data_IF_471124336792
#
_entry.id   IF_471124336792
#
_cell.length_a   1.000
_cell.length_b   1.000
_cell.length_c   1.000
_cell.angle_alpha   90.00
_cell.angle_beta   90.00
_cell.angle_gamma   90.00
#
_symmetry.space_group_name_H-M   'P 1'
#
loop_
_entity.id
_entity.type
_entity.pdbx_description
1 polymer ?
#
# COMPACT_ATOMS: atom_id res chain seq x y z
N UNK A 1 -10.07 -43.84 -0.90
CA UNK A 1 -9.50 -43.09 -1.47
C UNK A 1 -9.83 -41.57 -0.79
N UNK A 2 -8.93 -40.74 -0.02
CA UNK A 2 -9.27 -39.53 0.84
C UNK A 2 -9.23 -38.60 -0.48
N UNK A 3 -9.89 -37.89 -1.03
CA UNK A 3 -10.42 -36.63 -1.78
C UNK A 3 -9.90 -35.15 -0.83
N UNK A 4 -8.84 -34.66 -0.67
CA UNK A 4 -8.63 -33.24 -0.14
C UNK A 4 -8.73 -32.64 -0.78
N UNK A 5 -10.16 -31.91 -0.85
CA UNK A 5 -10.22 -30.70 -2.04
C UNK A 5 -9.50 -29.29 -1.08
N UNK A 6 -8.27 -29.13 -1.53
CA UNK A 6 -8.03 -28.40 -1.55
C UNK A 6 -8.34 -27.13 -1.85
N UNK A 7 -9.02 -26.25 -1.67
CA UNK A 7 -9.32 -24.76 -1.91
C UNK A 7 -8.15 -23.77 -1.67
N UNK A 8 -7.97 -23.58 -3.10
CA UNK A 8 -7.25 -22.43 -3.19
C UNK A 8 -8.36 -21.49 -3.33
N UNK A 9 -8.68 -21.34 -2.14
CA UNK A 9 -9.57 -19.82 -2.23
C UNK A 9 -8.29 -18.39 -2.39
N UNK A 10 -8.49 -18.43 -3.46
CA UNK A 10 -7.76 -17.02 -4.10
C UNK A 10 -7.95 -16.30 -3.85
N UNK A 11 -7.45 -15.13 -2.03
CA UNK A 11 -8.06 -13.73 -2.23
C UNK A 11 -7.81 -12.94 -3.16
N UNK A 12 -8.88 -12.70 -3.48
CA UNK A 12 -8.86 -11.09 -4.54
C UNK A 12 -8.65 -9.96 -3.80
N UNK A 13 -7.15 -9.85 -3.68
CA UNK A 13 -6.70 -8.29 -3.55
C UNK A 13 -7.12 -6.87 -4.63
N UNK A 14 -7.54 -6.34 -4.31
CA UNK A 14 -7.79 -4.66 -5.26
C UNK A 14 -7.10 -4.07 -4.10
N UNK A 15 -5.80 -3.24 -4.95
CA UNK A 15 -5.60 -2.00 -4.81
C UNK A 15 -6.02 -0.99 -5.50
N UNK A 16 -5.92 0.53 -4.70
CA UNK A 16 -6.53 1.71 -5.44
C UNK A 16 -5.88 2.33 -5.25
N UNK A 17 -5.12 3.22 -6.31
CA UNK A 17 -4.08 4.77 -6.26
C UNK A 17 -4.65 5.74 -6.81
N UNK A 18 -4.42 6.52 -5.41
CA UNK A 18 -5.10 8.31 -5.47
C UNK A 18 -3.94 9.29 -5.53
N UNK A 19 -4.06 9.88 -6.82
CA UNK A 19 -2.67 10.96 -7.02
C UNK A 19 -3.27 12.88 -6.71
N UNK A 20 -2.62 13.36 -5.99
CA UNK A 20 -2.95 14.02 -6.16
C UNK A 20 -3.00 14.99 -7.17
N UNK A 21 -3.62 16.75 -7.23
CA UNK A 21 -3.60 17.54 -8.01
C UNK A 21 -1.95 17.75 -8.86
N UNK A 22 -1.22 17.27 -8.77
CA UNK A 22 0.22 17.35 -9.14
C UNK A 22 0.34 16.10 -10.12
N UNK A 23 -0.33 14.85 -9.40
CA UNK A 23 -0.05 13.73 -10.38
C UNK A 23 0.54 12.72 -9.82
N UNK A 24 1.08 13.34 -7.79
CA UNK A 24 1.92 12.64 -7.33
C UNK A 24 1.15 11.22 -6.44
N UNK A 25 1.54 10.49 -6.39
CA UNK A 25 0.92 9.43 -5.36
C UNK A 25 0.29 9.77 -4.04
N UNK A 26 -1.09 10.05 -3.37
CA UNK A 26 -1.12 10.53 -2.01
C UNK A 26 -1.49 9.29 -1.25
N UNK A 27 -2.53 8.35 -1.78
CA UNK A 27 -2.87 7.52 -0.97
C UNK A 27 -3.16 6.23 -1.82
N UNK A 28 -2.77 4.67 -1.33
CA UNK A 28 -3.11 3.72 -1.52
C UNK A 28 -4.31 2.85 -0.14
N UNK A 29 -5.48 2.61 -1.03
CA UNK A 29 -6.58 1.73 -1.03
C UNK A 29 -6.69 0.26 -1.36
N UNK A 30 -6.57 -0.35 0.00
CA UNK A 30 -6.13 -2.20 0.10
C UNK A 30 -8.07 -2.10 0.41
N UNK A 31 -8.31 -3.19 -0.52
CA UNK A 31 -9.48 -3.96 -0.36
C UNK A 31 -10.52 -2.82 -0.52
N UNK A 32 -11.07 -1.84 -0.97
CA UNK A 32 -11.40 -0.82 -0.54
C UNK A 32 -11.88 -0.46 1.18
N UNK A 33 -10.83 -0.70 1.66
CA UNK A 33 -10.97 -1.10 3.56
C UNK A 33 -9.89 -0.21 4.17
N UNK A 34 -8.75 -0.62 3.82
CA UNK A 34 -7.50 -0.05 4.74
C UNK A 34 -6.94 1.13 3.84
N UNK A 35 -6.22 2.07 4.25
CA UNK A 35 -5.48 3.34 3.55
C UNK A 35 -4.06 3.52 4.36
N UNK A 36 -3.73 3.98 2.94
CA UNK A 36 -1.92 3.67 3.58
C UNK A 36 -1.76 4.75 2.73
N UNK A 37 -0.57 6.13 3.04
CA UNK A 37 -0.36 7.80 2.75
C UNK A 37 0.84 7.88 2.34
N UNK A 38 1.22 7.94 1.47
CA UNK A 38 3.16 7.62 1.04
C UNK A 38 3.76 9.51 1.73
N UNK A 39 4.81 8.96 2.25
CA UNK A 39 5.51 10.09 2.68
C UNK A 39 6.49 10.10 1.73
N UNK A 40 7.02 11.32 1.58
CA UNK A 40 7.47 12.51 0.99
C UNK A 40 9.02 12.81 1.54
N UNK A 41 10.39 12.62 1.42
CA UNK A 41 11.31 13.32 1.42
C UNK A 41 11.41 14.63 1.28
N UNK A 42 12.58 15.71 1.43
CA UNK A 42 12.64 16.97 0.81
C UNK A 42 13.04 17.17 -0.71
N UNK A 43 13.25 16.20 -1.51
CA UNK A 43 13.93 16.27 -2.48
C UNK A 43 12.18 15.38 -3.47
N UNK A 44 11.34 15.20 -3.17
CA UNK A 44 9.66 14.12 -3.34
C UNK A 44 9.76 12.87 -3.76
N UNK A 45 11.00 12.18 -2.86
CA UNK A 45 11.21 10.51 -3.55
C UNK A 45 10.10 10.34 -2.16
N UNK A 46 9.45 9.11 -2.57
CA UNK A 46 8.38 8.36 -1.40
C UNK A 46 9.46 7.57 -0.83
N UNK A 47 9.96 7.39 0.89
CA UNK A 47 10.20 7.34 1.78
C UNK A 47 9.61 6.59 2.85
N UNK A 48 8.27 6.13 2.66
CA UNK A 48 7.51 5.67 3.62
C UNK A 48 6.19 5.26 2.93
N UNK A 49 5.39 4.57 4.24
CA UNK A 49 4.01 4.72 4.14
C UNK A 49 3.58 4.34 5.61
N UNK A 50 2.00 5.55 5.93
CA UNK A 50 1.93 5.44 7.27
C UNK A 50 0.32 4.85 7.28
N UNK A 51 -0.04 4.64 7.81
CA UNK A 51 -1.69 4.07 7.99
C UNK A 51 -2.38 5.39 8.12
N UNK A 52 -3.83 5.22 8.63
CA UNK A 52 -4.48 6.01 9.00
C UNK A 52 -4.57 6.50 10.52
N UNK A 53 -3.86 6.23 11.29
CA UNK A 53 -3.20 6.15 12.69
C UNK A 53 -2.10 7.28 12.42
N UNK A 54 -1.84 7.63 11.44
CA UNK A 54 -0.61 8.13 11.08
C UNK A 54 1.02 7.33 11.40
N UNK A 55 0.95 5.87 12.12
CA UNK A 55 1.81 5.23 12.33
C UNK A 55 2.67 4.43 11.25
N UNK A 56 3.85 4.79 11.07
CA UNK A 56 4.62 4.24 9.91
C UNK A 56 4.58 3.02 9.98
N UNK A 57 4.41 2.03 8.95
CA UNK A 57 4.33 0.97 8.52
C UNK A 57 5.15 0.39 7.64
N UNK A 58 6.01 1.08 7.14
CA UNK A 58 6.25 0.96 5.79
C UNK A 58 8.14 1.60 6.10
N UNK A 59 9.33 1.68 5.90
CA UNK A 59 9.99 2.63 5.96
C UNK A 59 11.25 1.99 4.68
N UNK A 60 11.37 3.29 3.42
CA UNK A 60 12.39 2.97 2.28
C UNK A 60 13.64 3.45 2.69
N UNK A 61 14.48 3.13 2.34
CA UNK A 61 15.90 3.34 2.68
C UNK A 61 17.03 3.43 1.29
N UNK A 62 16.82 4.64 0.73
CA UNK A 62 17.72 4.51 -0.64
C UNK A 62 19.38 5.27 -0.15
N UNK A 63 20.41 4.53 -0.99
CA UNK A 63 21.85 4.53 -1.16
C UNK A 63 22.09 5.93 -1.97
N UNK A 64 22.46 6.39 -1.29
CA UNK A 64 23.74 7.78 -2.17
C UNK A 64 24.97 6.53 -3.44
#
# INVERSE_FOLDING_TARGET
MKTTTGSTGTTKITVQFVYDAEGKPFLLRLNGKTDYFYLYNGLGDITGLVDSSNQVVVRYQYNS
#
